data_IF_323362065542
#
_entry.id   IF_323362065542
#
_cell.length_a   1.000
_cell.length_b   1.000
_cell.length_c   1.000
_cell.angle_alpha   90.00
_cell.angle_beta   90.00
_cell.angle_gamma   90.00
#
_symmetry.space_group_name_H-M   'P 1'
#
loop_
_entity.id
_entity.type
_entity.pdbx_description
1 polymer ?
#
# COMPACT_ATOMS: atom_id res chain seq x y z
N UNK A 1 -27.18 45.18 -48.77
CA UNK A 1 -27.28 45.30 -47.51
C UNK A 1 -27.52 43.93 -47.19
N UNK A 2 -26.10 43.26 -46.65
CA UNK A 2 -26.32 41.64 -46.33
C UNK A 2 -25.74 41.69 -44.72
N UNK A 3 -26.27 41.60 -43.93
CA UNK A 3 -26.21 41.19 -42.16
C UNK A 3 -25.84 39.93 -42.30
N UNK A 4 -24.34 39.13 -42.31
CA UNK A 4 -24.56 37.34 -41.76
C UNK A 4 -24.44 37.89 -40.52
N UNK A 5 -25.46 37.16 -39.91
CA UNK A 5 -25.61 36.33 -38.16
C UNK A 5 -24.47 35.74 -37.75
N UNK A 6 -22.92 35.69 -37.61
CA UNK A 6 -22.45 34.53 -36.77
C UNK A 6 -22.57 34.81 -35.44
N UNK A 7 -23.77 34.64 -34.85
CA UNK A 7 -23.03 33.97 -33.55
C UNK A 7 -24.06 32.68 -33.23
N UNK A 8 -23.56 31.81 -33.68
CA UNK A 8 -24.03 29.99 -33.41
C UNK A 8 -22.83 29.27 -33.33
N UNK A 9 -22.16 29.70 -32.65
CA UNK A 9 -21.13 28.30 -32.83
C UNK A 9 -19.93 28.66 -30.78
N UNK A 10 -20.35 28.74 -30.11
CA UNK A 10 -19.62 28.82 -28.47
C UNK A 10 -20.81 28.36 -27.55
N UNK A 11 -21.61 28.85 -27.92
CA UNK A 11 -22.51 27.94 -26.27
C UNK A 11 -23.22 26.26 -26.25
N UNK A 12 -23.00 25.44 -27.48
CA UNK A 12 -23.04 24.28 -27.80
C UNK A 12 -22.49 23.42 -27.75
N UNK A 13 -20.64 24.01 -27.72
CA UNK A 13 -19.82 23.53 -27.14
C UNK A 13 -19.44 23.03 -25.68
N UNK A 14 -19.65 24.29 -25.26
CA UNK A 14 -19.77 23.84 -23.53
C UNK A 14 -20.68 22.46 -22.82
N UNK A 15 -22.15 22.32 -23.63
CA UNK A 15 -22.73 21.08 -22.82
C UNK A 15 -22.52 19.94 -23.37
N UNK A 16 -21.41 19.89 -24.27
CA UNK A 16 -20.41 18.71 -24.79
C UNK A 16 -19.38 18.45 -24.02
N UNK A 17 -19.17 19.04 -23.37
CA UNK A 17 -17.11 18.88 -22.45
C UNK A 17 -17.67 19.08 -20.92
N UNK A 18 -18.99 18.02 -20.28
CA UNK A 18 -18.84 17.70 -19.43
C UNK A 18 -19.31 15.79 -19.51
N UNK A 19 -18.34 14.93 -19.82
CA UNK A 19 -18.74 13.77 -19.70
C UNK A 19 -18.43 14.12 -18.23
N UNK A 20 -19.79 13.51 -17.72
CA UNK A 20 -20.26 13.57 -16.14
C UNK A 20 -18.50 11.98 -15.71
N UNK A 21 -17.38 12.18 -15.54
CA UNK A 21 -16.70 11.48 -14.93
C UNK A 21 -17.77 10.51 -14.08
N UNK A 22 -18.15 9.06 -14.39
CA UNK A 22 -18.45 8.43 -13.11
C UNK A 22 -18.01 8.66 -11.94
N UNK A 23 -18.64 7.85 -11.02
CA UNK A 23 -18.30 8.05 -9.66
C UNK A 23 -16.93 6.88 -9.42
N UNK A 24 -17.33 5.93 -10.50
CA UNK A 24 -15.85 5.15 -10.43
C UNK A 24 -14.65 5.64 -11.04
N UNK A 25 -15.21 6.30 -12.50
CA UNK A 25 -13.99 7.13 -13.00
C UNK A 25 -13.15 7.97 -12.10
N UNK A 26 -14.04 8.56 -11.52
CA UNK A 26 -13.53 9.44 -10.43
C UNK A 26 -12.74 8.94 -9.37
N UNK A 27 -12.87 8.21 -8.72
CA UNK A 27 -12.23 6.85 -7.88
C UNK A 27 -10.69 6.28 -8.56
N UNK A 28 -11.02 6.27 -9.97
CA UNK A 28 -10.17 6.24 -10.65
C UNK A 28 -8.92 7.19 -10.72
N UNK A 29 -9.31 8.50 -10.77
CA UNK A 29 -8.64 10.11 -11.03
C UNK A 29 -7.89 10.24 -9.74
N UNK A 30 -8.43 9.86 -8.40
CA UNK A 30 -8.02 10.43 -7.06
C UNK A 30 -7.22 10.24 -6.35
N UNK A 31 -6.87 8.30 -6.66
CA UNK A 31 -5.40 7.78 -5.78
C UNK A 31 -5.95 6.55 -5.79
N UNK A 32 -4.67 5.71 -6.14
CA UNK A 32 -4.53 4.35 -5.81
C UNK A 32 -4.52 4.03 -4.07
N UNK A 33 -4.84 2.54 -4.05
CA UNK A 33 -4.93 2.27 -2.43
C UNK A 33 -3.55 2.58 -1.99
N UNK A 34 -4.37 2.84 -0.49
CA UNK A 34 -3.05 3.32 0.46
C UNK A 34 -3.06 2.32 1.16
N UNK A 35 -2.59 1.60 1.78
CA UNK A 35 -2.42 1.09 3.46
C UNK A 35 -1.27 1.48 4.23
N UNK A 36 -1.54 1.80 5.64
CA UNK A 36 -0.71 1.92 6.85
C UNK A 36 -1.43 0.10 7.68
N UNK A 37 0.20 0.33 7.74
CA UNK A 37 0.49 -1.06 8.95
C UNK A 37 0.36 0.02 9.72
N UNK A 38 -0.35 -0.64 11.15
CA UNK A 38 -0.41 0.16 12.41
C UNK A 38 -0.07 -1.08 13.54
N UNK A 39 0.14 -2.14 13.36
CA UNK A 39 0.96 -2.84 14.49
C UNK A 39 1.73 -4.13 13.74
N UNK A 40 2.81 -4.79 14.88
CA UNK A 40 3.15 -5.96 14.22
C UNK A 40 2.85 -6.72 15.18
N UNK A 41 2.80 -8.11 15.27
CA UNK A 41 3.09 -9.15 16.55
C UNK A 41 3.56 -10.60 15.99
N UNK A 42 4.43 -10.97 16.69
CA UNK A 42 5.12 -11.99 16.55
C UNK A 42 4.54 -13.04 17.52
N UNK A 43 4.03 -13.39 16.70
CA UNK A 43 3.59 -15.35 17.00
C UNK A 43 4.29 -16.28 17.78
N UNK A 44 5.41 -16.48 16.96
CA UNK A 44 6.83 -16.80 16.51
C UNK A 44 8.06 -16.63 15.73
N UNK A 45 9.30 -15.92 16.23
CA UNK A 45 10.23 -16.01 15.46
C UNK A 45 10.88 -17.16 15.36
N UNK A 46 11.52 -17.47 13.54
CA UNK A 46 12.17 -18.36 12.97
C UNK A 46 13.85 -18.23 13.73
N UNK A 47 14.21 -18.67 13.54
CA UNK A 47 15.40 -19.00 14.33
C UNK A 47 15.53 -18.02 16.08
N UNK A 48 14.52 -17.98 16.81
CA UNK A 48 14.79 -17.11 18.06
C UNK A 48 14.18 -15.59 17.70
N UNK A 49 14.52 -15.53 16.84
CA UNK A 49 14.47 -14.02 16.39
C UNK A 49 14.74 -13.05 15.22
N UNK A 50 13.98 -12.35 14.87
CA UNK A 50 13.92 -11.69 13.17
C UNK A 50 14.15 -10.20 13.48
N UNK A 51 14.54 -9.41 12.30
CA UNK A 51 14.71 -8.45 12.39
C UNK A 51 14.08 -7.79 11.24
N UNK A 52 12.72 -7.72 11.53
CA UNK A 52 11.30 -7.44 10.91
C UNK A 52 11.59 -5.88 9.89
N UNK A 53 11.39 -6.17 8.94
CA UNK A 53 10.99 -4.91 7.52
C UNK A 53 9.93 -5.07 7.15
N UNK A 54 9.03 -3.92 6.35
CA UNK A 54 8.09 -4.09 5.32
C UNK A 54 8.72 -3.57 3.97
N UNK A 55 7.60 -4.08 3.29
CA UNK A 55 7.65 -3.70 1.81
C UNK A 55 6.48 -3.77 1.65
N UNK A 56 5.92 -2.69 0.27
CA UNK A 56 4.76 -2.68 -0.43
C UNK A 56 4.94 -2.97 -1.96
N UNK A 57 4.20 -3.75 -2.71
CA UNK A 57 4.07 -4.15 -3.88
C UNK A 57 5.72 -4.15 -4.69
N UNK A 58 6.38 -5.24 -4.21
CA UNK A 58 7.84 -5.43 -3.96
C UNK A 58 8.82 -4.33 -3.46
N UNK A 59 8.72 -2.63 -4.15
CA UNK A 59 9.36 -2.30 -3.07
C UNK A 59 9.88 -2.28 -1.32
N UNK A 60 11.08 -2.81 -1.63
CA UNK A 60 12.13 -2.94 -0.92
C UNK A 60 12.58 -2.06 -0.22
N UNK A 61 12.87 -1.92 1.31
CA UNK A 61 13.32 -0.55 1.99
C UNK A 61 14.93 -1.13 2.11
N UNK A 62 15.32 -2.04 1.37
CA UNK A 62 16.80 -2.60 0.49
C UNK A 62 17.66 -0.90 0.16
N UNK A 63 17.06 -0.07 -0.14
CA UNK A 63 17.76 1.37 -1.10
C UNK A 63 17.65 2.10 0.70
N UNK A 64 19.36 2.09 0.83
CA UNK A 64 19.61 3.26 2.17
C UNK A 64 19.49 4.80 1.85
N UNK A 65 18.74 4.92 0.87
CA UNK A 65 19.01 6.56 0.02
C UNK A 65 17.56 6.91 -0.88
N UNK A 66 16.91 5.47 -0.55
CA UNK A 66 15.77 5.91 -1.46
C UNK A 66 14.43 6.14 -0.73
N UNK A 67 13.27 6.97 -0.83
CA UNK A 67 12.09 7.60 -0.19
C UNK A 67 11.15 6.47 0.23
N UNK A 68 11.43 5.51 0.17
CA UNK A 68 11.08 4.42 0.41
C UNK A 68 10.64 3.65 1.33
N UNK A 69 11.71 3.93 2.30
CA UNK A 69 11.83 2.98 3.70
C UNK A 69 10.55 2.99 4.63
N UNK A 70 10.06 1.66 4.49
CA UNK A 70 9.23 1.65 4.56
C UNK A 70 8.70 0.91 6.36
N UNK A 71 9.99 0.92 7.19
CA UNK A 71 10.14 1.08 8.49
C UNK A 71 11.16 1.97 8.71
N UNK A 72 11.24 3.27 9.63
CA UNK A 72 12.53 4.41 9.73
C UNK A 72 13.31 3.30 10.48
N UNK A 73 13.01 2.14 10.81
CA UNK A 73 14.22 0.79 11.44
C UNK A 73 13.71 -0.35 11.34
N UNK A 74 14.47 -1.64 11.25
CA UNK A 74 13.92 -2.70 11.78
C UNK A 74 13.77 -3.04 12.67
N UNK A 75 12.56 -3.76 12.70
CA UNK A 75 12.29 -4.28 14.29
C UNK A 75 12.78 -5.38 14.67
N UNK A 76 13.45 -5.52 16.37
CA UNK A 76 14.15 -6.55 16.37
C UNK A 76 12.51 -7.62 17.29
N UNK A 77 12.41 -9.01 16.71
CA UNK A 77 11.04 -9.13 17.00
C UNK A 77 11.34 -10.59 17.53
N UNK A 78 10.97 -11.08 18.82
CA UNK A 78 11.05 -12.50 19.35
C UNK A 78 9.59 -12.84 19.65
N UNK A 79 9.23 -14.15 20.29
CA UNK A 79 8.53 -14.55 20.35
C UNK A 79 7.52 -13.82 21.06
N UNK A 80 6.00 -13.58 20.65
CA UNK A 80 5.62 -13.07 21.39
C UNK A 80 5.41 -11.32 21.99
N UNK A 81 6.55 -10.69 21.05
CA UNK A 81 7.11 -9.31 20.86
C UNK A 81 5.82 -8.82 20.25
N UNK A 82 5.49 -7.59 20.68
CA UNK A 82 4.75 -6.63 20.23
C UNK A 82 4.90 -5.20 19.97
N UNK A 83 4.66 -4.53 18.77
CA UNK A 83 5.43 -3.31 18.41
C UNK A 83 4.16 -2.67 17.40
N UNK A 84 3.50 -1.34 17.84
CA UNK A 84 3.35 -0.27 17.00
C UNK A 84 4.04 0.19 15.96
N UNK A 85 3.40 0.54 14.71
CA UNK A 85 4.00 0.68 13.80
C UNK A 85 3.36 1.44 12.83
N UNK A 86 4.15 2.56 12.09
CA UNK A 86 3.00 3.52 11.11
C UNK A 86 3.59 3.67 9.90
N UNK A 87 3.69 2.63 9.10
CA UNK A 87 4.03 2.41 7.56
C UNK A 87 2.74 2.62 6.61
N UNK A 88 3.29 3.58 5.75
CA UNK A 88 2.65 3.94 4.37
C UNK A 88 3.31 2.72 3.36
N UNK A 89 2.14 2.26 2.64
CA UNK A 89 2.35 2.73 0.94
C UNK A 89 1.50 2.69 -0.01
N UNK A 90 1.15 3.41 -0.95
CA UNK A 90 0.26 3.28 -1.73
C UNK A 90 0.24 2.56 -2.98
N UNK A 91 -0.55 2.27 -3.89
CA UNK A 91 -0.68 1.56 -5.05
C UNK A 91 -0.85 2.65 -6.01
N UNK A 92 -0.86 1.62 -7.47
CA UNK A 92 -1.69 2.61 -8.31
C UNK A 92 -3.15 2.34 -8.25
N UNK A 93 -3.25 3.66 -9.14
CA UNK A 93 -5.34 3.50 -9.56
C UNK A 93 -5.20 1.96 -9.89
N UNK A 94 -6.45 1.71 -9.26
CA UNK A 94 -7.52 -0.16 -9.43
C UNK A 94 -6.07 -1.05 -9.18
N UNK A 95 -5.16 -0.61 -8.75
CA UNK A 95 -3.96 -1.87 -8.29
C UNK A 95 -3.94 -2.26 -6.88
N UNK A 96 -4.19 -3.36 -6.20
CA UNK A 96 -4.15 -4.13 -5.35
C UNK A 96 -2.99 -3.84 -4.66
N UNK A 97 -2.87 -3.83 -2.90
CA UNK A 97 -1.86 -3.42 -2.24
C UNK A 97 -1.27 -5.03 -1.79
N UNK A 98 -0.17 -5.71 -1.98
CA UNK A 98 0.56 -6.40 -1.47
C UNK A 98 1.81 -5.95 -0.53
N UNK A 99 1.21 -6.66 0.90
CA UNK A 99 2.23 -6.37 2.16
C UNK A 99 3.08 -7.23 2.23
N UNK A 100 4.31 -6.96 2.47
CA UNK A 100 5.20 -8.37 2.65
C UNK A 100 5.98 -7.93 3.96
N UNK A 101 6.51 -8.64 4.58
CA UNK A 101 7.31 -8.48 5.82
C UNK A 101 8.28 -9.72 5.64
N UNK A 102 9.57 -9.28 5.82
CA UNK A 102 10.74 -9.74 5.59
C UNK A 102 11.63 -9.48 6.66
N UNK A 103 12.35 -10.52 6.82
CA UNK A 103 13.65 -10.33 7.84
C UNK A 103 15.45 -9.78 7.35
N UNK A 104 15.35 -8.65 7.74
CA UNK A 104 16.79 -8.04 7.49
C UNK A 104 18.55 -8.87 7.79
N UNK A 105 17.63 -9.86 8.84
CA UNK A 105 19.15 -10.57 9.32
C UNK A 105 19.18 -11.93 7.84
N UNK A 106 18.09 -12.53 7.62
CA UNK A 106 18.45 -13.51 6.41
C UNK A 106 18.91 -12.99 5.57
N UNK A 107 19.22 -14.13 4.97
CA UNK A 107 19.65 -13.67 3.04
C UNK A 107 18.77 -13.30 1.98
N UNK A 108 19.20 -12.79 1.09
CA UNK A 108 18.54 -12.16 -0.18
C UNK A 108 18.11 -13.73 -0.72
N UNK A 109 17.06 -13.74 -0.92
CA UNK A 109 15.97 -14.58 -1.52
C UNK A 109 15.08 -15.45 -0.13
N UNK A 110 15.97 -15.46 0.66
CA UNK A 110 14.92 -16.13 1.80
C UNK A 110 14.47 -15.53 3.30
N UNK A 111 14.53 -13.99 3.15
CA UNK A 111 14.08 -12.94 3.58
C UNK A 111 12.78 -12.85 3.69
N UNK A 112 12.05 -13.54 3.09
CA UNK A 112 10.52 -13.42 3.53
C UNK A 112 10.20 -13.81 4.84
N UNK A 113 9.53 -13.22 5.12
CA UNK A 113 8.62 -13.35 7.00
C UNK A 113 6.75 -13.54 6.39
N UNK A 114 6.38 -13.75 4.98
CA UNK A 114 4.99 -13.77 4.47
C UNK A 114 4.90 -12.15 4.14
N UNK A 115 3.54 -12.31 4.06
CA UNK A 115 2.62 -11.04 3.86
C UNK A 115 1.02 -11.31 3.47
N UNK A 116 0.77 -10.54 2.99
CA UNK A 116 -0.72 -10.38 2.63
C UNK A 116 -1.03 -9.61 1.27
N UNK A 117 -2.35 -9.42 0.69
CA UNK A 117 -2.35 -8.47 -0.23
C UNK A 117 -4.19 -7.97 -0.04
N UNK A 118 -4.39 -6.34 0.02
CA UNK A 118 -5.35 -6.03 0.40
C UNK A 118 -6.16 -5.16 -0.69
N UNK A 119 -7.23 -5.43 -1.09
CA UNK A 119 -7.79 -5.08 -2.39
C UNK A 119 -8.97 -3.95 -2.56
N UNK A 120 -9.08 -3.65 -1.10
CA UNK A 120 -10.19 -2.64 -0.89
C UNK A 120 -10.17 -1.91 0.19
N UNK A 121 -10.62 -0.49 0.51
CA UNK A 121 -10.56 -0.49 1.96
C UNK A 121 -11.32 -0.76 2.83
N UNK A 122 -10.07 -0.42 4.23
CA UNK A 122 -10.65 -1.20 5.21
C UNK A 122 -9.72 -1.74 6.28
N UNK A 123 -9.91 -1.91 7.69
CA UNK A 123 -8.92 -2.36 8.79
C UNK A 123 -9.65 -3.84 9.12
N UNK A 124 -8.23 -3.90 9.68
CA UNK A 124 -8.02 -5.56 10.50
C UNK A 124 -7.03 -5.77 10.82
N UNK A 125 -6.95 -7.47 11.11
CA UNK A 125 -5.67 -8.15 11.08
C UNK A 125 -5.57 -9.05 10.27
N UNK A 126 -4.08 -9.42 9.84
CA UNK A 126 -3.99 -10.46 9.17
C UNK A 126 -2.71 -11.22 9.82
N UNK A 127 -3.03 -12.55 10.19
CA UNK A 127 -2.07 -13.41 10.46
C UNK A 127 -1.48 -14.45 9.24
N UNK A 128 0.03 -14.41 9.16
CA UNK A 128 0.15 -15.29 7.80
C UNK A 128 2.34 -15.81 8.83
N UNK A 129 2.56 -16.96 8.22
CA UNK A 129 3.55 -17.49 8.50
C UNK A 129 4.65 -18.21 7.23
N UNK A 130 5.83 -17.88 7.06
CA UNK A 130 7.00 -18.27 6.53
C UNK A 130 8.10 -18.91 7.10
N UNK A 131 8.76 -19.66 6.60
CA UNK A 131 9.85 -19.99 7.09
C UNK A 131 10.32 -19.70 8.36
N UNK A 132 9.10 -20.70 9.02
CA UNK A 132 8.92 -21.15 10.86
C UNK A 132 9.04 -19.30 11.76
N UNK A 133 8.65 -18.50 10.75
CA UNK A 133 8.25 -16.86 11.39
C UNK A 133 6.65 -17.23 11.19
N UNK A 134 6.04 -16.89 12.23
CA UNK A 134 4.49 -15.81 12.30
C UNK A 134 4.00 -14.99 12.81
N UNK A 135 3.47 -14.23 12.35
CA UNK A 135 2.96 -12.63 12.12
C UNK A 135 1.63 -12.56 12.29
N UNK A 136 1.15 -11.28 13.22
CA UNK A 136 -0.15 -11.02 13.42
C UNK A 136 0.33 -9.66 12.85
N UNK A 137 -0.43 -9.10 11.90
CA UNK A 137 -0.24 -7.47 11.56
C UNK A 137 -1.76 -6.74 11.39
N UNK A 138 -1.49 -5.35 12.01
CA UNK A 138 -2.59 -4.75 11.74
C UNK A 138 -2.04 -3.77 11.12
N UNK A 139 -3.55 -3.39 10.36
CA UNK A 139 -3.56 -2.79 9.08
C UNK A 139 -4.85 -1.92 9.14
N UNK A 140 -4.69 -0.61 8.26
CA UNK A 140 -5.74 0.38 8.18
C UNK A 140 -5.60 -0.01 6.52
N UNK A 141 -6.58 0.47 5.16
CA UNK A 141 -6.67 0.53 3.83
C UNK A 141 -7.71 1.74 3.95
N UNK A 142 -7.33 2.83 3.12
CA UNK A 142 -8.10 3.50 2.30
C UNK A 142 -7.43 3.95 1.02
N UNK A 143 -8.72 4.80 0.01
CA UNK A 143 -7.85 5.03 -1.48
C UNK A 143 -7.65 7.11 -0.93
#
# INVERSE_FOLDING_TARGET
MVRYNQAQTIDNLNDQLFTEISSEQAAMVEGGLQVVLTSIRSIQAGGGSDQVFASFNGRSADVLNGPDLTFSRPKFMTAGAFANIFTKGTSGPGVSMVVRLRDKSAPQGKNSLGGFTVREPGSGKRVFQLNGSRYEVGFLAFN
#
